data_IF_016595836949
#
_entry.id   IF_016595836949
#
_cell.length_a   1.000
_cell.length_b   1.000
_cell.length_c   1.000
_cell.angle_alpha   90.00
_cell.angle_beta   90.00
_cell.angle_gamma   90.00
#
_symmetry.space_group_name_H-M   'P 1'
#
loop_
_entity.id
_entity.type
_entity.pdbx_description
1 polymer ?
#
# COMPACT_ATOMS: atom_id res chain seq x y z
N UNK A 1 -7.92 34.45 10.32
CA UNK A 1 -9.31 33.93 9.63
C UNK A 1 -8.55 32.68 8.63
N UNK A 2 -10.14 31.94 8.16
CA UNK A 2 -9.78 30.69 7.65
C UNK A 2 -8.99 31.20 6.21
N UNK A 3 -7.71 30.69 5.67
CA UNK A 3 -8.37 30.19 4.09
C UNK A 3 -7.61 29.03 3.68
N UNK A 4 -9.20 28.26 3.16
CA UNK A 4 -8.61 26.93 2.39
C UNK A 4 -8.40 27.15 1.10
N UNK A 5 -7.63 25.75 1.03
CA UNK A 5 -7.02 25.47 -0.60
C UNK A 5 -8.07 24.59 -0.33
N UNK A 6 -8.87 24.69 -1.34
CA UNK A 6 -10.34 23.45 -2.29
C UNK A 6 -8.94 22.75 -3.28
N UNK A 7 -8.45 21.55 -3.05
CA UNK A 7 -7.96 20.91 -3.96
C UNK A 7 -8.86 19.67 -4.61
N UNK A 8 -8.90 19.84 -6.25
CA UNK A 8 -10.35 19.23 -6.34
C UNK A 8 -9.79 17.89 -6.95
N UNK A 9 -10.57 16.89 -6.13
CA UNK A 9 -10.35 15.66 -6.44
C UNK A 9 -11.95 15.44 -7.32
N UNK A 10 -11.95 15.16 -8.42
CA UNK A 10 -12.72 14.70 -9.63
C UNK A 10 -13.37 13.43 -9.80
N UNK A 11 -13.96 13.11 -8.46
CA UNK A 11 -14.73 11.41 -8.34
C UNK A 11 -15.71 11.48 -9.93
N UNK A 12 -14.98 10.42 -10.91
CA UNK A 12 -16.04 10.17 -11.87
C UNK A 12 -16.49 8.87 -12.22
N UNK A 13 -17.64 8.72 -11.43
CA UNK A 13 -18.77 7.87 -11.59
C UNK A 13 -19.54 7.92 -12.69
N UNK A 14 -19.65 6.09 -13.60
CA UNK A 14 -20.06 6.35 -14.74
C UNK A 14 -21.48 6.74 -14.66
N UNK A 15 -21.68 7.49 -15.23
CA UNK A 15 -23.22 8.16 -15.39
C UNK A 15 -23.93 7.41 -16.72
N UNK A 16 -24.85 6.67 -16.36
CA UNK A 16 -25.35 5.66 -17.74
C UNK A 16 -26.42 6.67 -18.39
N UNK A 17 -26.53 7.26 -19.45
CA UNK A 17 -27.35 7.65 -20.22
C UNK A 17 -28.16 6.43 -20.66
N UNK A 18 -29.65 6.70 -20.02
CA UNK A 18 -30.81 5.71 -20.52
C UNK A 18 -31.79 6.71 -21.46
N UNK A 19 -31.58 5.72 -22.64
CA UNK A 19 -32.71 6.51 -23.95
C UNK A 19 -33.92 6.51 -23.64
N UNK A 20 -34.35 7.60 -23.54
CA UNK A 20 -36.23 7.79 -23.63
C UNK A 20 -36.69 8.68 -24.64
N UNK A 21 -37.44 8.15 -25.61
CA UNK A 21 -38.22 8.89 -26.53
C UNK A 21 -39.15 9.39 -25.83
N UNK A 22 -39.51 10.55 -26.87
CA UNK A 22 -40.66 11.53 -26.75
C UNK A 22 -40.97 11.80 -28.46
N UNK A 23 -41.92 12.21 -28.76
CA UNK A 23 -42.87 12.20 -29.70
C UNK A 23 -43.76 13.36 -30.09
N UNK A 24 -43.98 14.04 -31.33
CA UNK A 24 -45.35 14.71 -31.55
C UNK A 24 -44.99 16.51 -31.23
N UNK A 25 -45.47 17.42 -31.93
CA UNK A 25 -45.94 18.51 -31.62
C UNK A 25 -45.34 19.18 -33.05
N UNK A 26 -46.54 19.87 -33.46
CA UNK A 26 -46.32 20.81 -34.40
C UNK A 26 -47.27 22.16 -34.57
N UNK A 27 -46.68 23.51 -35.03
CA UNK A 27 -47.30 24.63 -34.65
C UNK A 27 -46.25 25.67 -35.11
N UNK A 28 -46.62 26.84 -35.69
CA UNK A 28 -45.75 27.74 -36.29
C UNK A 28 -45.66 29.28 -36.39
N UNK A 29 -45.01 30.07 -36.57
CA UNK A 29 -45.20 31.63 -36.91
C UNK A 29 -45.30 32.31 -35.28
N UNK A 30 -44.36 33.69 -35.64
CA UNK A 30 -43.78 34.31 -36.83
C UNK A 30 -42.94 35.69 -36.19
N UNK A 31 -41.93 36.58 -36.90
CA UNK A 31 -41.37 37.58 -36.59
C UNK A 31 -40.94 38.21 -35.26
N UNK A 32 -39.06 38.17 -35.37
CA UNK A 32 -38.12 39.90 -35.65
C UNK A 32 -38.86 40.52 -34.85
N UNK A 33 -37.92 41.30 -34.84
CA UNK A 33 -36.07 42.08 -35.62
C UNK A 33 -35.28 43.13 -34.16
N UNK A 34 -34.03 43.33 -34.63
CA UNK A 34 -33.07 43.72 -35.51
C UNK A 34 -31.81 44.75 -34.98
N UNK A 35 -30.81 44.04 -35.55
CA UNK A 35 -29.47 44.90 -35.10
C UNK A 35 -28.22 44.40 -35.72
N UNK A 36 -27.92 45.00 -36.48
CA UNK A 36 -27.04 46.20 -36.99
C UNK A 36 -25.29 44.99 -36.94
N UNK A 37 -24.25 44.95 -37.36
CA UNK A 37 -23.41 45.72 -38.14
C UNK A 37 -22.28 46.92 -37.49
N UNK A 38 -21.38 46.64 -37.60
CA UNK A 38 -20.59 46.03 -38.69
C UNK A 38 -18.69 46.25 -38.64
N UNK A 39 -18.26 45.26 -39.80
CA UNK A 39 -16.81 45.51 -39.84
C UNK A 39 -15.45 45.76 -39.82
N UNK A 40 -14.76 45.30 -39.56
CA UNK A 40 -13.25 46.07 -39.83
C UNK A 40 -12.53 44.42 -40.83
N UNK A 41 -11.46 45.13 -42.17
CA UNK A 41 -10.98 43.44 -42.44
C UNK A 41 -9.66 44.40 -43.35
N UNK A 42 -8.72 43.03 -44.15
CA UNK A 42 -7.69 43.70 -44.90
C UNK A 42 -6.26 42.43 -44.08
N UNK A 43 -6.06 41.21 -45.20
CA UNK A 43 -5.57 41.39 -45.90
C UNK A 43 -3.54 41.58 -45.88
N UNK A 44 -2.96 40.74 -46.41
CA UNK A 44 -2.28 40.40 -47.16
C UNK A 44 -1.59 38.76 -47.45
N UNK A 45 -0.93 38.93 -48.93
CA UNK A 45 -0.95 37.80 -49.38
C UNK A 45 0.74 36.95 -50.20
N UNK A 46 0.98 35.41 -50.24
CA UNK A 46 1.25 35.82 -51.48
C UNK A 46 1.99 34.14 -51.65
N UNK A 47 1.58 33.70 -52.57
CA UNK A 47 1.85 32.07 -53.18
C UNK A 47 3.83 31.64 -52.61
N UNK A 48 4.04 30.32 -52.71
CA UNK A 48 4.25 29.38 -53.81
C UNK A 48 4.55 28.51 -53.13
N UNK A 49 4.77 27.48 -54.24
CA UNK A 49 5.16 26.03 -54.39
C UNK A 49 5.56 24.70 -53.20
N UNK A 50 5.55 23.50 -53.23
CA UNK A 50 5.80 22.76 -54.36
C UNK A 50 5.13 21.53 -53.86
N UNK A 51 4.51 20.60 -54.89
CA UNK A 51 3.94 19.68 -54.91
C UNK A 51 4.65 18.53 -54.53
N UNK A 52 4.84 17.65 -53.50
CA UNK A 52 5.08 16.23 -53.48
C UNK A 52 4.05 15.12 -53.06
N UNK A 53 4.41 14.21 -53.95
CA UNK A 53 3.18 13.03 -53.51
C UNK A 53 3.95 11.67 -53.06
N UNK A 54 3.93 12.17 -51.40
CA UNK A 54 3.85 10.82 -50.58
C UNK A 54 2.82 10.10 -50.75
N UNK A 55 3.09 9.28 -50.97
CA UNK A 55 1.85 8.03 -51.50
C UNK A 55 1.75 7.12 -49.96
N UNK A 56 0.54 7.74 -49.05
CA UNK A 56 -0.38 7.57 -48.06
C UNK A 56 -1.04 6.40 -48.15
N UNK A 57 -0.50 4.94 -48.00
CA UNK A 57 -0.87 3.72 -48.02
C UNK A 57 -0.84 3.54 -46.85
N UNK A 58 -1.80 4.24 -45.46
CA UNK A 58 -1.69 3.87 -44.32
C UNK A 58 -2.81 3.45 -44.06
N UNK A 59 -3.19 2.17 -43.74
CA UNK A 59 -4.39 1.81 -43.00
C UNK A 59 -5.09 2.43 -41.61
N UNK A 60 -5.01 3.53 -41.94
CA UNK A 60 -5.71 4.32 -40.65
C UNK A 60 -6.90 3.49 -39.16
N UNK A 61 -7.20 2.62 -39.14
CA UNK A 61 -8.01 2.32 -38.83
C UNK A 61 -7.86 2.48 -36.99
N UNK A 62 -9.07 3.51 -36.58
CA UNK A 62 -8.32 4.36 -35.09
C UNK A 62 -9.03 3.68 -34.02
N UNK A 63 -9.03 2.21 -33.81
CA UNK A 63 -9.51 1.32 -33.09
C UNK A 63 -7.93 0.47 -32.32
N UNK A 64 -6.91 1.24 -32.32
CA UNK A 64 -5.67 0.55 -31.73
C UNK A 64 -5.76 0.95 -30.24
N UNK A 65 -6.08 -0.20 -29.25
CA UNK A 65 -6.36 0.44 -27.73
C UNK A 65 -4.90 0.55 -27.38
N UNK A 66 -5.33 2.15 -26.84
CA UNK A 66 -3.92 2.46 -25.93
C UNK A 66 -3.47 2.12 -24.53
N UNK A 67 -3.57 0.97 -24.55
CA UNK A 67 -2.56 0.74 -23.46
C UNK A 67 -0.81 0.24 -23.69
N UNK A 68 -0.48 0.46 -22.78
CA UNK A 68 1.20 0.62 -22.82
C UNK A 68 1.74 -0.97 -22.31
N UNK A 69 2.31 -1.25 -23.31
CA UNK A 69 2.83 -3.06 -22.82
C UNK A 69 4.00 -2.92 -21.66
N UNK A 70 4.39 -3.79 -20.97
CA UNK A 70 5.34 -3.98 -20.56
C UNK A 70 6.71 -3.86 -20.68
N UNK A 71 7.86 -2.89 -20.98
CA UNK A 71 8.55 -3.16 -21.44
C UNK A 71 9.97 -3.62 -20.94
N UNK A 72 10.21 -4.87 -21.78
CA UNK A 72 11.22 -6.06 -21.04
C UNK A 72 12.65 -5.75 -20.76
N UNK A 73 13.08 -4.86 -21.58
CA UNK A 73 14.28 -3.80 -21.15
C UNK A 73 14.31 -3.02 -20.42
N UNK A 74 13.43 -2.77 -19.76
CA UNK A 74 13.46 -2.12 -18.35
C UNK A 74 13.07 -2.45 -17.22
N UNK A 75 12.45 -3.56 -17.58
CA UNK A 75 11.69 -4.43 -16.53
C UNK A 75 11.91 -6.21 -16.48
N UNK A 76 12.19 -6.46 -15.14
CA UNK A 76 13.05 -8.11 -15.12
C UNK A 76 11.74 -9.09 -15.24
N UNK A 77 10.77 -8.43 -14.79
CA UNK A 77 9.24 -8.88 -14.66
C UNK A 77 9.81 -10.63 -14.40
N UNK A 78 9.23 -11.90 -14.96
CA UNK A 78 9.20 -13.28 -14.39
C UNK A 78 10.86 -13.63 -13.85
N UNK A 79 11.95 -13.06 -14.52
CA UNK A 79 13.34 -13.49 -13.89
C UNK A 79 13.43 -12.46 -12.67
N UNK A 80 13.00 -11.25 -12.08
CA UNK A 80 13.32 -10.68 -10.97
C UNK A 80 13.39 -11.17 -10.08
N UNK A 81 12.73 -12.28 -9.65
CA UNK A 81 13.06 -13.41 -8.19
C UNK A 81 14.43 -14.41 -8.41
N UNK A 82 14.73 -14.43 -9.80
CA UNK A 82 15.46 -15.41 -10.07
C UNK A 82 17.10 -14.48 -9.97
N UNK A 83 16.78 -13.38 -10.36
CA UNK A 83 17.93 -12.12 -10.29
C UNK A 83 18.68 -11.65 -8.64
N UNK A 84 17.65 -11.67 -7.78
CA UNK A 84 17.34 -11.35 -6.44
C UNK A 84 18.18 -12.85 -5.88
N UNK A 85 17.39 -13.54 -5.89
CA UNK A 85 18.59 -15.50 -5.68
C UNK A 85 20.03 -15.32 -5.99
N UNK A 86 20.14 -15.11 -6.82
CA UNK A 86 21.66 -15.10 -8.22
C UNK A 86 22.87 -14.45 -7.47
N UNK A 87 21.42 -12.66 -7.04
CA UNK A 87 22.76 -11.72 -6.12
C UNK A 87 22.66 -12.14 -4.64
N UNK A 88 22.00 -13.01 -3.93
CA UNK A 88 21.78 -13.58 -2.37
C UNK A 88 23.25 -14.48 -2.85
N UNK A 89 23.29 -15.42 -3.82
CA UNK A 89 23.98 -16.79 -3.86
C UNK A 89 25.95 -15.84 -4.08
N UNK A 90 25.55 -15.03 -4.94
CA UNK A 90 27.08 -14.58 -4.96
C UNK A 90 27.44 -13.15 -3.59
N UNK A 91 26.81 -12.84 -2.62
CA UNK A 91 27.21 -12.48 -1.51
C UNK A 91 26.31 -12.96 -0.53
N UNK A 92 26.54 -14.36 -0.06
CA UNK A 92 26.33 -14.81 1.46
C UNK A 92 26.62 -14.41 2.64
N UNK A 93 27.68 -13.63 2.94
CA UNK A 93 28.78 -12.87 3.96
C UNK A 93 28.07 -11.42 4.17
N UNK A 94 26.62 -11.14 3.18
CA UNK A 94 25.90 -10.10 3.67
C UNK A 94 24.37 -10.20 3.55
N UNK A 95 24.29 -10.95 2.57
CA UNK A 95 22.93 -11.45 2.41
C UNK A 95 22.37 -12.92 2.15
N UNK A 96 21.45 -13.24 3.21
CA UNK A 96 20.75 -14.59 3.24
C UNK A 96 19.12 -14.63 2.84
N UNK A 97 18.75 -15.58 1.84
CA UNK A 97 17.35 -15.06 1.70
C UNK A 97 16.41 -16.30 2.07
N UNK A 98 15.64 -16.04 2.64
CA UNK A 98 14.28 -17.11 3.71
C UNK A 98 13.33 -16.95 2.56
N UNK A 99 12.27 -17.89 2.15
CA UNK A 99 11.27 -18.23 1.68
C UNK A 99 9.90 -19.02 2.63
N UNK A 100 9.27 -17.65 2.88
CA UNK A 100 8.57 -18.29 3.72
C UNK A 100 7.17 -18.76 2.83
N UNK A 101 5.97 -19.97 3.22
CA UNK A 101 5.33 -20.30 2.27
C UNK A 101 3.86 -20.60 2.97
N UNK A 102 2.55 -20.29 2.85
CA UNK A 102 1.50 -20.05 3.33
C UNK A 102 0.13 -20.83 2.73
N UNK A 103 -0.81 -21.55 3.06
CA UNK A 103 -1.98 -21.75 2.61
C UNK A 103 -3.21 -21.35 3.20
N UNK A 104 -4.17 -21.13 2.73
CA UNK A 104 -5.12 -21.07 3.12
C UNK A 104 -6.82 -21.24 2.23
N UNK A 105 -7.41 -21.90 2.86
CA UNK A 105 -8.78 -22.60 1.58
C UNK A 105 -8.45 -23.15 0.68
N UNK A 106 -7.09 -24.22 0.16
CA UNK A 106 -6.90 -24.52 -0.99
C UNK A 106 -5.78 -23.20 -1.81
N UNK A 107 -5.90 -22.42 -1.85
CA UNK A 107 -4.93 -21.32 -2.22
C UNK A 107 -3.64 -21.19 -1.34
N UNK A 108 -2.28 -20.98 -2.20
CA UNK A 108 -1.44 -21.03 -1.17
C UNK A 108 -0.13 -19.88 -1.99
N UNK A 109 0.60 -19.12 -1.14
CA UNK A 109 1.72 -18.09 -1.53
C UNK A 109 2.73 -18.54 -1.00
N UNK A 110 4.04 -17.92 -1.47
CA UNK A 110 5.49 -18.29 -1.33
C UNK A 110 5.80 -16.33 -0.81
N UNK A 111 6.46 -15.84 0.13
CA UNK A 111 6.86 -14.74 0.36
C UNK A 111 8.67 -15.03 0.39
N UNK A 112 9.54 -14.15 -0.50
CA UNK A 112 10.81 -14.03 -0.12
C UNK A 112 11.12 -12.75 0.59
N UNK A 113 12.17 -12.97 1.78
CA UNK A 113 12.37 -12.37 2.90
C UNK A 113 14.42 -12.10 2.56
N UNK A 114 14.51 -11.41 1.95
CA UNK A 114 16.17 -10.85 1.99
C UNK A 114 16.39 -10.39 3.05
N UNK A 115 17.32 -10.79 4.02
CA UNK A 115 18.04 -10.38 5.10
C UNK A 115 19.48 -9.74 5.03
N UNK A 116 19.54 -8.39 4.70
CA UNK A 116 21.05 -7.57 5.00
C UNK A 116 21.13 -7.94 6.42
N UNK A 117 22.60 -8.58 7.04
CA UNK A 117 23.14 -8.00 8.15
C UNK A 117 24.98 -8.35 7.79
N UNK A 118 25.48 -7.86 8.36
CA UNK A 118 27.10 -7.61 8.07
C UNK A 118 27.20 -8.88 9.10
N UNK A 119 28.43 -9.85 8.82
CA UNK A 119 28.77 -10.81 9.16
C UNK A 119 30.32 -9.99 9.80
N UNK A 120 30.13 -10.06 11.70
CA UNK A 120 31.05 -9.05 12.08
C UNK A 120 31.37 -8.98 13.59
N UNK A 121 31.47 -9.43 14.05
CA UNK A 121 31.37 -9.86 15.85
C UNK A 121 30.12 -10.30 16.29
N UNK A 122 30.06 -11.38 16.91
CA UNK A 122 29.27 -11.68 18.09
C UNK A 122 28.67 -10.81 18.57
N UNK A 123 27.59 -9.85 18.18
CA UNK A 123 26.34 -9.29 18.97
C UNK A 123 25.17 -9.39 18.82
N UNK A 124 24.68 -9.48 20.45
CA UNK A 124 23.82 -10.09 20.66
C UNK A 124 22.33 -9.73 19.26
N UNK A 125 21.87 -10.42 18.70
CA UNK A 125 21.03 -9.43 17.14
C UNK A 125 19.62 -8.73 18.25
N UNK A 126 19.27 -8.91 19.15
CA UNK A 126 18.47 -7.81 20.22
C UNK A 126 18.68 -6.43 20.45
N UNK A 127 20.45 -6.05 19.91
CA UNK A 127 20.86 -4.77 20.13
C UNK A 127 21.16 -3.82 18.74
N UNK A 128 20.55 -4.78 17.61
CA UNK A 128 20.97 -3.97 16.41
C UNK A 128 19.69 -3.71 16.01
N UNK A 129 19.58 -2.61 14.94
CA UNK A 129 18.25 -1.34 14.34
C UNK A 129 17.75 -2.17 13.34
N UNK A 130 16.46 -2.58 13.83
CA UNK A 130 15.99 -3.36 12.84
C UNK A 130 15.06 -2.24 11.75
N UNK A 131 14.97 -3.22 10.51
CA UNK A 131 14.64 -2.24 9.50
C UNK A 131 13.39 -3.60 8.32
N UNK A 132 12.25 -3.02 8.41
CA UNK A 132 11.89 -3.90 7.34
C UNK A 132 11.05 -2.98 6.30
N UNK A 133 11.26 -3.81 5.33
CA UNK A 133 10.85 -2.64 3.92
C UNK A 133 10.29 -4.01 3.40
N UNK A 134 8.84 -3.39 2.47
CA UNK A 134 8.24 -4.61 1.43
C UNK A 134 7.35 -3.98 0.40
N UNK A 135 7.68 -4.47 -0.25
CA UNK A 135 7.34 -4.15 -1.91
C UNK A 135 6.52 -4.94 -2.77
N UNK A 136 6.05 -4.77 -4.18
CA UNK A 136 4.86 -5.36 -4.81
C UNK A 136 3.93 -6.27 -3.97
N UNK A 137 3.28 -5.20 -3.19
CA UNK A 137 2.14 -5.81 -2.38
C UNK A 137 1.06 -5.78 -3.09
N UNK A 138 0.89 -4.52 -4.50
CA UNK A 138 -0.11 -5.02 -5.80
C UNK A 138 0.31 -5.29 -6.28
N UNK A 139 -0.18 -5.82 -7.24
CA UNK A 139 0.13 -6.55 -8.86
C UNK A 139 0.83 -5.35 -9.86
N UNK A 140 -0.01 -4.56 -9.98
CA UNK A 140 0.86 -3.81 -11.33
C UNK A 140 2.16 -2.94 -10.68
N UNK A 141 2.25 -2.55 -9.75
CA UNK A 141 3.33 -2.15 -9.29
C UNK A 141 4.98 -2.09 -9.55
N UNK A 142 5.23 -2.67 -10.81
CA UNK A 142 6.16 -2.71 -11.01
C UNK A 142 7.19 -2.38 -10.65
N UNK A 143 7.90 -1.07 -10.78
CA UNK A 143 8.80 -0.48 -10.79
C UNK A 143 9.43 -0.20 -8.90
N UNK A 144 8.33 -0.70 -7.78
CA UNK A 144 8.37 -1.08 -6.39
C UNK A 144 9.63 -2.44 -6.35
N UNK A 145 9.20 -3.10 -7.04
CA UNK A 145 10.28 -4.44 -6.75
C UNK A 145 11.26 -4.24 -7.71
N UNK A 146 11.55 -3.56 -8.68
CA UNK A 146 12.97 -2.86 -9.21
C UNK A 146 13.36 -2.29 -8.22
N UNK A 147 12.79 -1.34 -7.51
CA UNK A 147 13.29 -0.69 -6.62
C UNK A 147 14.48 -1.41 -5.41
N UNK A 148 13.53 -2.35 -4.74
CA UNK A 148 13.80 -3.75 -4.01
C UNK A 148 15.00 -4.59 -4.12
N UNK A 149 15.26 -4.74 -5.63
CA UNK A 149 16.57 -5.37 -6.12
C UNK A 149 17.59 -4.43 -6.67
N UNK A 150 17.55 -2.78 -6.92
CA UNK A 150 18.77 -1.83 -6.92
C UNK A 150 19.07 -1.90 -5.24
N UNK A 151 17.93 -1.34 -4.59
CA UNK A 151 18.67 -1.89 -3.05
C UNK A 151 19.02 -2.29 -2.62
N UNK A 152 19.03 -3.96 -2.67
CA UNK A 152 19.67 -5.28 -2.45
C UNK A 152 21.22 -5.10 -3.22
N UNK A 153 21.25 -4.57 -4.23
CA UNK A 153 22.48 -4.76 -5.09
C UNK A 153 23.60 -3.84 -4.75
N UNK A 154 22.82 -2.33 -4.03
CA UNK A 154 23.45 -1.23 -3.33
C UNK A 154 24.15 -1.75 -2.03
N UNK A 155 23.24 -3.09 -1.23
CA UNK A 155 23.68 -3.22 0.38
C UNK A 155 24.79 -4.56 -0.55
N UNK A 156 24.55 -5.10 -1.30
CA UNK A 156 25.38 -6.30 -1.84
C UNK A 156 27.06 -5.37 -1.98
N UNK A 157 26.97 -4.26 -2.69
CA UNK A 157 28.35 -3.22 -3.29
C UNK A 157 28.55 -3.53 -5.00
N UNK A 158 27.32 -4.09 -4.90
CA UNK A 158 27.78 -4.17 -7.04
C UNK A 158 27.28 -3.16 -7.90
N UNK A 159 26.64 -2.30 -7.29
CA UNK A 159 25.76 -1.36 -7.40
C UNK A 159 26.22 0.20 -6.20
N UNK A 160 25.78 1.47 -6.79
CA UNK A 160 26.82 2.30 -5.95
C UNK A 160 25.84 3.60 -5.82
N UNK A 161 25.55 4.20 -4.38
CA UNK A 161 24.60 5.36 -4.76
C UNK A 161 25.53 6.56 -5.31
N UNK A 162 24.76 7.82 -6.15
CA UNK A 162 25.71 9.05 -6.26
C UNK A 162 25.95 9.71 -4.90
N UNK A 163 26.91 10.36 -4.98
CA UNK A 163 27.41 11.14 -3.40
C UNK A 163 27.42 10.66 -2.21
N UNK A 164 27.41 9.54 -2.33
CA UNK A 164 27.97 8.72 -1.21
C UNK A 164 29.16 7.79 -1.03
N UNK A 165 29.49 8.27 0.29
CA UNK A 165 31.21 7.45 0.03
C UNK A 165 31.30 6.37 1.15
N UNK A 166 32.18 5.34 0.65
CA UNK A 166 31.68 3.98 1.26
C UNK A 166 31.84 3.77 2.70
N UNK A 167 32.42 4.10 2.88
CA UNK A 167 33.19 4.18 4.63
C UNK A 167 31.76 4.72 5.20
N UNK A 168 31.27 6.08 4.98
CA UNK A 168 29.91 6.93 5.37
C UNK A 168 29.36 5.59 5.63
N UNK A 169 28.78 4.90 4.66
CA UNK A 169 28.04 3.78 4.08
C UNK A 169 27.95 2.63 5.04
N UNK A 170 29.15 1.96 5.20
CA UNK A 170 29.47 0.95 6.17
C UNK A 170 29.50 1.52 7.69
N UNK A 171 29.79 2.59 8.28
CA UNK A 171 29.76 2.93 9.40
C UNK A 171 27.78 2.68 9.72
N UNK A 172 27.38 3.53 8.85
CA UNK A 172 25.67 3.45 9.66
C UNK A 172 25.18 1.66 8.82
N UNK A 173 26.02 0.88 8.05
CA UNK A 173 25.53 0.00 7.87
C UNK A 173 25.49 -1.69 8.46
N UNK A 174 26.73 -1.16 9.53
CA UNK A 174 27.44 -2.09 10.45
C UNK A 174 26.36 -1.76 11.72
N UNK A 175 25.25 -1.63 12.04
CA UNK A 175 24.54 -1.58 12.70
C UNK A 175 22.85 -1.97 12.95
N UNK A 176 22.42 -2.47 11.49
CA UNK A 176 21.44 -2.60 11.08
C UNK A 176 21.10 -4.31 10.80
N UNK A 177 20.31 -4.31 11.57
CA UNK A 177 19.81 -5.38 10.65
C UNK A 177 18.48 -5.06 9.58
N UNK A 178 18.20 -5.40 8.59
CA UNK A 178 17.62 -4.92 6.99
C UNK A 178 16.86 -6.00 6.31
N UNK A 179 15.69 -6.08 6.43
CA UNK A 179 15.06 -7.35 5.71
C UNK A 179 13.94 -6.29 4.68
N UNK A 180 14.21 -7.25 3.72
CA UNK A 180 13.76 -6.77 2.43
C UNK A 180 12.55 -7.55 1.69
N UNK A 181 11.69 -7.45 1.52
CA UNK A 181 10.67 -7.99 1.00
C UNK A 181 10.37 -7.76 -0.60
N UNK A 182 10.97 -8.45 -1.40
CA UNK A 182 11.28 -7.90 -2.73
C UNK A 182 9.68 -7.76 -3.67
N UNK A 183 9.06 -8.72 -2.91
CA UNK A 183 7.84 -9.21 -3.78
C UNK A 183 6.68 -9.67 -2.95
N UNK A 184 5.92 -8.99 -2.03
CA UNK A 184 4.27 -9.88 -1.44
C UNK A 184 3.89 -10.44 -1.85
N UNK A 185 3.47 -10.15 -3.17
CA UNK A 185 2.30 -10.23 -3.78
C UNK A 185 2.89 -10.99 -5.52
N UNK A 186 3.85 -12.38 -5.00
CA UNK A 186 3.94 -12.56 -6.40
C UNK A 186 2.89 -13.84 -7.32
N UNK A 187 1.42 -13.93 -6.81
CA UNK A 187 0.54 -14.75 -7.63
C UNK A 187 -0.35 -13.30 -8.02
N UNK A 188 -0.60 -12.21 -8.32
CA UNK A 188 -0.98 -11.26 -8.54
C UNK A 188 0.11 -10.56 -9.90
N UNK A 189 1.51 -10.75 -9.53
CA UNK A 189 2.46 -10.25 -10.66
C UNK A 189 2.04 -10.77 -11.59
N UNK A 190 1.91 -12.34 -11.45
CA UNK A 190 1.43 -13.48 -12.18
C UNK A 190 0.31 -13.02 -13.37
N UNK A 191 -0.49 -12.62 -12.90
CA UNK A 191 -1.40 -11.77 -14.03
C UNK A 191 -1.38 -10.72 -14.47
N UNK A 192 -0.62 -9.89 -14.01
CA UNK A 192 -0.07 -8.57 -15.11
C UNK A 192 0.61 -9.12 -15.88
N UNK A 193 2.11 -10.25 -16.00
CA UNK A 193 2.66 -9.88 -16.83
C UNK A 193 2.20 -11.38 -17.55
N UNK A 194 1.15 -11.94 -17.53
CA UNK A 194 0.07 -12.67 -17.86
C UNK A 194 -0.68 -11.65 -19.36
N UNK A 195 -0.93 -10.17 -18.91
CA UNK A 195 -1.30 -9.03 -19.71
C UNK A 195 -2.41 -8.12 -18.78
N UNK A 196 -2.78 -8.84 -17.47
CA UNK A 196 -3.52 -8.23 -16.89
C UNK A 196 -3.03 -6.94 -16.11
N UNK A 197 -2.73 -5.69 -16.98
CA UNK A 197 -1.59 -4.77 -16.63
C UNK A 197 -2.42 -4.07 -15.62
N UNK A 198 -3.83 -3.91 -15.32
CA UNK A 198 -4.48 -3.17 -13.84
C UNK A 198 -4.83 -4.08 -12.61
N UNK A 199 -4.29 -5.33 -12.84
CA UNK A 199 -4.82 -6.06 -11.39
C UNK A 199 -4.00 -5.52 -10.24
N UNK A 200 -4.60 -5.31 -9.48
CA UNK A 200 -4.15 -4.82 -8.04
C UNK A 200 -3.92 -5.60 -7.04
N UNK A 201 -4.78 -6.81 -6.92
CA UNK A 201 -5.14 -7.89 -6.02
C UNK A 201 -4.20 -9.11 -6.32
N UNK A 202 -4.56 -10.01 -5.59
CA UNK A 202 -3.60 -10.91 -5.20
C UNK A 202 -4.14 -12.29 -6.27
N UNK A 203 -3.37 -13.29 -6.51
CA UNK A 203 -3.85 -14.43 -7.44
C UNK A 203 -5.49 -14.98 -7.19
N UNK A 204 -6.25 -14.56 -6.40
CA UNK A 204 -7.43 -15.01 -5.81
C UNK A 204 -8.65 -13.43 -5.94
N UNK A 205 -7.94 -12.54 -6.47
CA UNK A 205 -8.75 -11.04 -6.08
C UNK A 205 -8.99 -10.71 -4.91
N UNK A 206 -7.90 -10.96 -4.06
CA UNK A 206 -8.27 -10.05 -2.94
C UNK A 206 -6.91 -8.73 -2.49
N UNK A 207 -7.45 -7.53 -2.48
CA UNK A 207 -6.48 -6.69 -2.06
C UNK A 207 -5.80 -6.77 -0.90
N UNK A 208 -4.31 -7.09 -0.92
CA UNK A 208 -3.54 -6.95 0.42
C UNK A 208 -3.68 -6.10 1.12
N UNK A 209 -3.71 -5.09 1.00
CA UNK A 209 -4.09 -3.53 1.67
C UNK A 209 -5.10 -3.22 2.21
N UNK A 210 -6.19 -4.50 2.14
CA UNK A 210 -7.53 -4.35 2.27
C UNK A 210 -7.87 -5.67 3.52
N UNK A 211 -6.81 -6.46 3.50
CA UNK A 211 -7.14 -7.44 4.22
C UNK A 211 -6.30 -7.64 5.68
N UNK A 212 -6.00 -6.35 6.48
CA UNK A 212 -5.16 -6.16 7.71
C UNK A 212 -6.44 -6.00 8.60
N UNK A 213 -6.31 -6.39 9.95
CA UNK A 213 -7.13 -6.60 11.10
C UNK A 213 -8.00 -4.96 11.45
N UNK A 214 -7.12 -3.86 11.23
CA UNK A 214 -7.51 -2.39 11.65
C UNK A 214 -9.16 -1.82 10.52
N UNK A 215 -10.01 -1.57 11.39
CA UNK A 215 -11.23 -1.01 10.94
C UNK A 215 -11.83 -2.10 9.67
N UNK A 216 -10.87 -3.64 9.72
CA UNK A 216 -11.32 -4.07 8.64
C UNK A 216 -12.91 -4.73 8.09
N UNK A 217 -12.90 -4.42 6.54
CA UNK A 217 -14.06 -4.88 5.95
C UNK A 217 -15.14 -3.84 5.73
N UNK A 218 -14.98 -2.40 6.47
CA UNK A 218 -15.39 -1.04 6.04
C UNK A 218 -15.53 -0.87 4.48
N UNK A 219 -15.98 0.02 4.01
CA UNK A 219 -16.41 0.22 2.57
C UNK A 219 -16.64 2.10 2.77
N UNK A 220 -15.86 2.74 2.30
CA UNK A 220 -16.13 4.12 1.98
C UNK A 220 -16.61 4.04 1.07
N UNK A 221 -17.56 5.56 -0.11
CA UNK A 221 -18.93 5.90 -0.68
C UNK A 221 -18.32 5.56 -2.29
N UNK A 222 -17.06 5.82 -2.33
CA UNK A 222 -16.02 5.43 -3.20
C UNK A 222 -15.71 3.82 -3.58
N UNK A 223 -16.01 2.86 -2.72
CA UNK A 223 -15.47 1.91 -3.18
C UNK A 223 -14.98 0.48 -4.04
N UNK A 224 -14.66 0.12 -4.61
CA UNK A 224 -14.54 -0.75 -5.70
C UNK A 224 -14.48 -2.31 -5.42
N UNK A 225 -14.79 -3.29 -5.76
CA UNK A 225 -14.85 -4.30 -5.24
C UNK A 225 -13.72 -5.23 -6.13
N UNK A 226 -13.96 -4.25 -7.31
CA UNK A 226 -12.68 -4.48 -8.10
C UNK A 226 -11.19 -4.59 -7.95
N UNK A 227 -11.26 -3.45 -6.77
CA UNK A 227 -9.62 -2.59 -6.79
C UNK A 227 -9.60 -3.15 -5.36
N UNK A 228 -10.66 -2.86 -4.19
CA UNK A 228 -10.56 -2.82 -2.85
C UNK A 228 -11.26 -3.84 -2.02
N UNK A 229 -11.59 -5.67 -3.09
CA UNK A 229 -11.84 -6.41 -2.52
C UNK A 229 -11.00 -6.95 -0.96
N UNK A 230 -12.30 -6.44 0.31
CA UNK A 230 -11.10 -6.92 1.87
C UNK A 230 -10.71 -8.50 1.90
N UNK A 231 -11.00 -9.57 1.35
CA UNK A 231 -11.05 -10.66 1.42
C UNK A 231 -12.19 -11.05 2.33
N UNK A 232 -12.33 -12.28 2.94
CA UNK A 232 -13.81 -13.47 3.80
C UNK A 232 -13.38 -13.02 5.13
N UNK A 233 -12.11 -12.42 5.67
CA UNK A 233 -11.80 -12.63 6.99
C UNK A 233 -10.57 -11.50 7.29
N UNK A 234 -10.29 -10.62 8.14
CA UNK A 234 -9.21 -10.31 8.23
C UNK A 234 -7.95 -11.51 8.60
N UNK A 235 -7.25 -11.18 7.38
CA UNK A 235 -5.44 -12.13 7.14
C UNK A 235 -6.38 -13.66 6.62
N UNK A 236 -7.39 -13.02 6.19
CA UNK A 236 -7.60 -14.37 5.27
C UNK A 236 -6.92 -15.14 3.65
N UNK A 237 -5.41 -13.95 3.34
CA UNK A 237 -4.74 -14.11 2.47
C UNK A 237 -3.56 -14.85 2.99
N UNK A 238 -3.03 -16.00 2.79
CA UNK A 238 -1.45 -16.37 3.14
C UNK A 238 -0.57 -15.27 2.64
N UNK A 239 -0.22 -14.16 2.03
CA UNK A 239 0.28 -13.49 2.03
C UNK A 239 0.03 -12.63 3.07
N UNK A 240 -0.61 -11.30 3.70
CA UNK A 240 -0.88 -11.05 4.81
C UNK A 240 -0.49 -11.83 5.70
N UNK A 241 -0.99 -13.14 5.77
CA UNK A 241 -0.40 -14.10 7.01
C UNK A 241 1.31 -14.06 7.50
N UNK A 242 1.42 -14.38 6.08
CA UNK A 242 3.25 -13.88 6.26
C UNK A 242 4.13 -13.14 6.87
N UNK A 243 3.15 -11.92 6.14
CA UNK A 243 3.61 -10.61 6.74
C UNK A 243 3.76 -9.94 7.97
N UNK A 244 2.02 -10.35 8.72
CA UNK A 244 1.69 -9.91 9.65
C UNK A 244 3.14 -10.98 10.86
N UNK A 245 2.96 -12.42 10.77
CA UNK A 245 4.23 -12.79 11.38
C UNK A 245 5.70 -12.81 11.30
N UNK A 246 6.43 -12.05 10.27
CA UNK A 246 7.42 -11.34 9.56
C UNK A 246 7.83 -10.17 10.78
N UNK A 247 6.65 -9.26 10.72
CA UNK A 247 6.63 -8.22 11.33
C UNK A 247 6.58 -8.35 13.21
N UNK A 248 5.45 -9.35 13.57
CA UNK A 248 5.60 -9.30 15.05
C UNK A 248 6.92 -10.62 15.48
N UNK A 249 7.48 -10.91 14.65
CA UNK A 249 8.53 -12.04 14.89
C UNK A 249 10.20 -11.22 15.11
N UNK A 250 10.07 -10.03 13.85
CA UNK A 250 10.97 -9.08 13.67
C UNK A 250 10.78 -8.03 14.65
N UNK A 251 10.36 -7.38 15.02
CA UNK A 251 10.41 -6.42 15.32
C UNK A 251 10.57 -5.33 15.71
N UNK A 252 10.12 -4.65 14.47
CA UNK A 252 10.68 -3.68 13.23
C UNK A 252 11.12 -2.01 13.92
N UNK A 253 12.11 -1.57 14.41
CA UNK A 253 11.83 -0.02 14.60
C UNK A 253 11.11 0.93 13.49
N UNK A 254 11.71 0.59 11.94
CA UNK A 254 11.01 1.40 10.92
C UNK A 254 10.64 0.32 10.01
N UNK A 255 9.35 0.56 9.66
CA UNK A 255 8.97 -0.47 8.61
C UNK A 255 8.21 0.67 7.55
N UNK A 256 8.57 0.11 6.22
CA UNK A 256 7.80 1.11 4.80
C UNK A 256 7.66 -0.15 3.62
N UNK A 257 6.03 -0.21 3.77
CA UNK A 257 5.45 -0.08 2.55
C UNK A 257 5.67 1.14 1.03
N UNK A 258 6.02 -0.29 0.04
CA UNK A 258 6.40 0.77 -0.75
C UNK A 258 5.34 0.17 -2.10
N UNK A 259 4.92 1.33 -2.95
CA UNK A 259 3.70 1.67 -4.03
C UNK A 259 4.38 2.59 -5.24
N UNK A 260 3.58 2.45 -6.10
CA UNK A 260 3.32 3.64 -6.85
C UNK A 260 1.69 3.63 -8.02
N UNK A 261 1.61 4.97 -8.19
CA UNK A 261 0.46 5.75 -8.19
C UNK A 261 0.30 6.83 -8.12
N UNK A 262 1.21 7.26 -7.24
CA UNK A 262 1.46 9.02 -6.97
C UNK A 262 2.67 8.94 -6.37
N UNK A 263 3.14 10.26 -6.43
CA UNK A 263 4.64 11.09 -5.64
C UNK A 263 4.32 10.90 -4.35
N UNK A 264 4.18 10.50 -2.80
CA UNK A 264 3.90 10.85 -1.35
C UNK A 264 4.50 9.84 -0.46
N UNK A 265 4.82 10.41 0.67
CA UNK A 265 5.11 9.76 1.94
C UNK A 265 3.96 9.18 2.83
N UNK A 266 3.25 8.77 3.10
CA UNK A 266 2.25 8.67 3.90
C UNK A 266 2.91 7.93 5.80
N UNK A 267 2.17 8.59 6.86
CA UNK A 267 1.68 7.71 7.93
C UNK A 267 0.68 7.20 8.37
N UNK A 268 0.40 6.59 9.28
CA UNK A 268 -0.65 6.27 10.07
C UNK A 268 -1.50 7.77 10.21
N UNK A 269 -2.82 8.13 10.73
CA UNK A 269 -3.88 6.88 9.97
C UNK A 269 -4.14 6.94 8.66
N UNK A 270 -4.72 5.57 8.03
CA UNK A 270 -4.96 5.09 6.35
C UNK A 270 -6.87 5.46 6.87
N UNK A 271 -6.99 4.42 8.26
CA UNK A 271 -8.56 4.68 8.27
C UNK A 271 -9.31 5.78 9.06
N UNK A 272 -8.44 6.95 9.38
CA UNK A 272 -9.02 7.66 9.91
C UNK A 272 -8.91 9.01 9.59
N UNK A 273 -9.65 9.71 9.76
CA UNK A 273 -9.63 11.41 9.31
C UNK A 273 -8.95 12.42 10.32
N UNK A 274 -7.60 11.90 10.86
CA UNK A 274 -6.78 11.99 11.88
C UNK A 274 -5.00 12.08 11.64
N UNK A 275 -4.40 12.71 12.00
CA UNK A 275 -3.30 12.22 12.22
C UNK A 275 -2.84 11.85 13.92
N UNK A 276 -1.94 10.59 13.90
CA UNK A 276 -1.99 10.21 15.77
C UNK A 276 -1.50 11.42 16.31
N UNK A 277 -0.71 11.70 17.99
CA UNK A 277 -0.19 12.67 18.40
C UNK A 277 0.78 11.71 19.10
N UNK A 278 1.86 12.75 19.80
CA UNK A 278 2.98 12.25 20.48
C UNK A 278 4.04 11.71 19.84
N UNK A 279 5.05 11.96 20.81
CA UNK A 279 6.44 11.22 20.60
C UNK A 279 6.77 10.74 18.69
N UNK A 280 6.24 9.41 18.72
CA UNK A 280 6.36 8.55 17.56
C UNK A 280 5.96 9.25 16.13
N UNK A 281 4.51 9.92 16.52
CA UNK A 281 4.11 10.80 15.29
C UNK A 281 5.43 12.03 15.15
N UNK A 282 5.77 12.69 15.78
CA UNK A 282 6.71 13.83 15.82
C UNK A 282 8.20 13.22 14.71
N UNK A 283 8.61 12.20 15.66
CA UNK A 283 9.52 11.51 15.30
C UNK A 283 9.33 11.16 13.22
N UNK A 284 8.13 10.56 13.45
CA UNK A 284 7.84 10.37 11.76
C UNK A 284 7.61 11.30 10.89
N UNK A 285 7.43 12.48 11.40
CA UNK A 285 7.19 13.64 10.42
C UNK A 285 8.10 14.28 10.47
N UNK A 286 9.50 14.75 11.31
CA UNK A 286 11.05 14.92 11.15
C UNK A 286 11.59 14.21 9.84
N UNK A 287 11.15 12.54 9.73
CA UNK A 287 11.34 11.88 9.07
C UNK A 287 11.49 12.07 7.81
N UNK A 288 9.89 12.08 7.49
CA UNK A 288 9.22 12.59 5.91
C UNK A 288 9.76 13.73 5.46
N UNK A 289 9.78 14.71 6.53
CA UNK A 289 10.17 16.35 6.06
C UNK A 289 11.50 16.46 5.58
N UNK A 290 12.99 15.61 5.97
CA UNK A 290 13.98 14.97 5.63
C UNK A 290 13.97 14.37 4.79
N UNK A 291 13.53 13.71 4.00
CA UNK A 291 13.16 12.74 2.91
C UNK A 291 12.71 13.70 2.12
N UNK A 292 11.23 14.05 1.88
CA UNK A 292 11.09 14.94 1.29
C UNK A 292 11.79 16.43 0.69
N UNK A 293 12.62 16.92 1.65
CA UNK A 293 13.37 17.71 1.31
C UNK A 293 14.40 17.15 0.57
N UNK A 294 15.36 16.19 1.13
CA UNK A 294 16.77 15.72 0.35
C UNK A 294 15.73 15.06 -1.18
N UNK A 295 14.90 14.16 -1.44
CA UNK A 295 15.02 13.64 -2.57
C UNK A 295 13.47 13.47 -3.16
N UNK A 296 12.70 14.23 -3.02
CA UNK A 296 11.39 14.51 -3.45
C UNK A 296 11.31 16.32 -3.81
N UNK A 297 12.40 16.62 -3.72
CA UNK A 297 12.32 18.31 -4.24
C UNK A 297 11.70 19.08 -3.05
N UNK A 298 10.82 18.85 -2.15
CA UNK A 298 9.54 19.21 -1.40
C UNK A 298 7.99 19.11 -2.18
N UNK A 299 8.04 18.36 -3.52
CA UNK A 299 6.90 18.08 -4.16
C UNK A 299 6.06 16.15 -4.06
N UNK A 300 7.01 15.53 -2.89
CA UNK A 300 6.23 14.72 -2.27
C UNK A 300 4.70 15.66 -1.22
N UNK A 301 3.65 14.49 -1.23
CA UNK A 301 2.88 14.68 -0.30
C UNK A 301 3.08 13.92 1.27
N UNK A 302 3.01 14.92 2.25
CA UNK A 302 3.53 14.05 2.91
C UNK A 302 2.17 14.31 4.53
N UNK A 303 2.14 13.43 4.87
CA UNK A 303 1.11 12.92 6.70
C UNK A 303 0.54 11.61 6.69
N UNK A 304 -0.38 12.25 7.13
CA UNK A 304 -1.56 10.64 7.78
C UNK A 304 -2.33 10.57 6.10
N UNK A 305 -2.51 9.28 5.68
CA UNK A 305 -3.28 9.21 4.73
C UNK A 305 -4.57 9.90 4.69
N UNK A 306 -5.51 9.24 5.54
CA UNK A 306 -7.01 9.46 6.06
C UNK A 306 -6.92 11.19 6.36
N UNK A 307 -6.32 11.31 7.10
CA UNK A 307 -5.99 12.73 7.59
C UNK A 307 -5.64 14.10 6.94
N UNK A 308 -4.67 13.40 6.21
CA UNK A 308 -3.79 14.75 5.37
C UNK A 308 -3.76 15.01 4.45
N UNK A 309 -4.12 13.76 3.43
CA UNK A 309 -4.35 13.00 1.63
C UNK A 309 -5.72 13.71 1.72
N UNK A 310 -6.41 12.58 2.83
CA UNK A 310 -8.35 12.66 2.50
C UNK A 310 -8.57 11.81 2.04
N UNK A 311 -7.85 10.25 1.49
CA UNK A 311 -7.99 9.19 1.16
C UNK A 311 -8.33 8.07 2.37
N UNK A 312 -9.43 7.74 2.63
CA UNK A 312 -9.77 6.65 3.71
C UNK A 312 -9.54 5.23 3.31
N UNK A 313 -8.60 4.54 3.54
CA UNK A 313 -8.61 3.21 3.44
C UNK A 313 -8.51 2.43 4.68
N UNK A 314 -9.76 1.45 4.74
CA UNK A 314 -9.76 0.27 5.40
C UNK A 314 -8.98 -1.46 5.72
N UNK A 315 -8.74 -1.47 6.88
CA UNK A 315 -7.61 -2.73 7.06
C UNK A 315 -6.52 -3.06 6.29
N UNK A 316 -5.67 -1.69 5.82
CA UNK A 316 -4.55 -1.29 5.39
C UNK A 316 -3.03 -1.99 6.48
N UNK A 317 -2.02 -2.50 6.02
CA UNK A 317 -0.96 -2.90 6.57
C UNK A 317 0.14 -1.74 7.66
N UNK A 318 -0.47 -0.42 6.77
CA UNK A 318 0.25 0.46 7.36
C UNK A 318 -0.52 1.15 9.12
N UNK A 319 -1.61 0.75 8.88
CA UNK A 319 -2.25 0.79 10.24
C UNK A 319 -2.50 -0.40 11.30
N UNK A 320 -2.31 -1.27 10.61
CA UNK A 320 -2.03 -2.59 11.63
C UNK A 320 0.00 -2.46 12.32
N UNK A 321 0.55 -2.31 11.39
CA UNK A 321 2.26 -1.62 11.74
C UNK A 321 2.15 -1.11 12.51
N UNK A 322 1.51 -0.21 13.22
CA UNK A 322 1.15 1.32 14.09
C UNK A 322 0.28 0.54 15.44
N UNK A 323 -1.18 0.38 15.21
CA UNK A 323 -1.37 0.02 15.94
C UNK A 323 -1.47 -1.18 16.93
N UNK A 324 -1.04 -2.37 16.23
CA UNK A 324 -0.73 -3.64 16.38
C UNK A 324 0.27 -4.02 16.53
N UNK A 325 1.22 -4.22 15.80
CA UNK A 325 2.82 -4.27 15.54
C UNK A 325 3.37 -3.13 16.79
N UNK A 326 3.33 -1.99 16.87
CA UNK A 326 3.55 -1.03 17.45
C UNK A 326 4.76 -0.29 16.71
N UNK A 327 4.97 -0.27 15.62
CA UNK A 327 6.53 -0.09 14.85
C UNK A 327 6.37 1.33 14.93
N UNK A 328 7.55 1.72 15.90
CA UNK A 328 7.71 3.04 16.21
C UNK A 328 7.72 4.23 15.10
N UNK A 329 7.95 3.60 13.62
CA UNK A 329 7.82 4.59 12.20
C UNK A 329 7.58 3.79 11.66
N UNK A 330 5.93 3.46 10.95
CA UNK A 330 5.73 2.89 10.11
C UNK A 330 4.99 3.82 9.07
N UNK A 331 5.11 3.41 7.93
CA UNK A 331 4.86 4.12 6.46
C UNK A 331 4.26 3.79 5.27
N UNK A 332 3.48 4.36 4.56
CA UNK A 332 3.28 3.92 3.25
C UNK A 332 4.13 5.16 1.92
N UNK A 333 5.19 4.89 0.99
CA UNK A 333 5.41 5.44 0.22
C UNK A 333 4.79 5.33 -1.22
N UNK A 334 4.74 6.18 -1.88
CA UNK A 334 4.45 6.35 -3.08
C UNK A 334 5.29 6.72 -3.87
N UNK A 335 6.10 6.13 -5.39
CA UNK A 335 7.91 6.33 -5.43
C UNK A 335 7.41 6.78 -6.73
N UNK A 336 6.52 6.86 -7.54
CA UNK A 336 5.84 7.48 -8.80
C UNK A 336 4.16 7.36 -9.41
N UNK A 337 3.63 8.52 -9.67
CA UNK A 337 2.34 8.09 -10.58
C UNK A 337 2.02 8.69 -11.52
N UNK A 338 2.07 8.59 -12.95
CA UNK A 338 1.42 9.50 -13.89
C UNK A 338 0.05 10.05 -14.43
N UNK A 339 0.08 10.86 -13.41
CA UNK A 339 -0.90 11.54 -13.70
C UNK A 339 -1.67 12.33 -14.88
N UNK A 340 -0.97 12.01 -16.18
CA UNK A 340 -1.30 12.57 -17.59
C UNK A 340 -1.35 11.07 -18.47
N UNK A 341 -1.47 10.08 -17.68
CA UNK A 341 -1.78 8.28 -17.96
C UNK A 341 -3.48 8.44 -18.45
N UNK A 342 -3.92 7.66 -19.29
CA UNK A 342 -5.21 7.44 -19.50
C UNK A 342 -5.63 6.62 -18.45
N UNK A 343 -7.24 6.57 -17.86
CA UNK A 343 -7.28 5.59 -16.46
C UNK A 343 -7.32 3.84 -16.94
N UNK A 344 -7.08 4.12 -18.68
CA UNK A 344 -7.03 2.67 -18.77
C UNK A 344 -5.95 2.17 -19.29
N UNK A 345 -4.55 3.20 -19.22
CA UNK A 345 -3.60 2.61 -19.26
C UNK A 345 -2.73 2.24 -18.26
N UNK A 346 -3.22 1.77 -17.33
CA UNK A 346 -2.67 0.92 -16.41
C UNK A 346 -1.39 0.65 -15.71
N UNK A 347 -0.50 0.24 -16.54
CA UNK A 347 0.89 -0.11 -16.98
C UNK A 347 1.34 1.50 -16.75
N UNK A 348 1.23 2.42 -17.88
CA UNK A 348 2.36 3.62 -17.36
C UNK A 348 1.60 4.56 -16.55
N UNK A 349 0.41 4.50 -15.95
CA UNK A 349 0.37 5.04 -14.69
C UNK A 349 0.74 4.69 -13.44
N UNK A 350 1.34 3.45 -13.26
CA UNK A 350 1.93 3.00 -12.18
C UNK A 350 3.43 2.60 -12.36
N UNK A 351 3.75 2.73 -13.63
CA UNK A 351 5.51 2.17 -13.83
C UNK A 351 5.61 3.04 -14.63
N UNK A 352 6.94 3.54 -14.66
CA UNK A 352 7.58 4.86 -15.54
C UNK A 352 7.75 3.64 -17.20
N UNK A 353 7.70 4.54 -18.22
CA UNK A 353 7.64 3.87 -19.88
C UNK A 353 8.81 4.28 -20.69
N UNK A 354 10.14 4.61 -19.80
CA UNK A 354 10.96 5.00 -20.52
C UNK A 354 12.42 4.83 -19.09
N UNK A 355 13.52 4.76 -19.91
CA UNK A 355 14.65 4.46 -19.81
C UNK A 355 15.13 5.91 -18.51
N UNK A 356 15.29 7.15 -18.68
CA UNK A 356 15.10 8.27 -18.21
C UNK A 356 14.28 8.40 -16.54
N UNK A 357 13.26 8.31 -16.57
CA UNK A 357 12.57 8.26 -15.56
C UNK A 357 12.33 6.83 -15.21
N UNK A 358 12.71 5.94 -15.19
CA UNK A 358 12.92 5.08 -14.63
C UNK A 358 14.19 4.78 -14.18
N UNK A 359 15.50 5.08 -14.40
CA UNK A 359 16.52 5.04 -13.68
C UNK A 359 16.77 6.34 -12.43
N UNK A 360 16.04 8.01 -13.12
CA UNK A 360 15.95 8.67 -12.17
C UNK A 360 14.59 8.07 -10.40
N UNK A 361 13.90 7.62 -10.83
CA UNK A 361 13.14 7.19 -9.99
C UNK A 361 13.70 6.22 -8.79
N UNK A 362 14.75 4.87 -9.63
CA UNK A 362 15.58 3.85 -8.96
C UNK A 362 16.37 4.57 -8.48
N UNK A 363 17.09 5.74 -8.37
CA UNK A 363 18.30 6.23 -8.16
C UNK A 363 17.74 7.16 -6.86
N UNK A 364 16.65 8.35 -7.26
CA UNK A 364 16.13 9.11 -6.22
C UNK A 364 15.78 8.12 -4.72
N UNK A 365 14.73 7.49 -5.07
CA UNK A 365 14.12 6.56 -4.00
C UNK A 365 15.38 5.51 -3.45
N UNK A 366 16.40 5.07 -3.93
CA UNK A 366 17.43 4.10 -3.28
C UNK A 366 18.27 5.32 -2.47
N UNK A 367 18.30 6.55 -3.16
CA UNK A 367 19.28 7.56 -1.82
C UNK A 367 18.25 8.03 -0.90
N UNK A 368 16.65 8.29 -0.82
CA UNK A 368 15.56 7.91 0.01
C UNK A 368 15.52 7.23 1.51
N UNK A 369 15.76 5.89 0.54
CA UNK A 369 15.83 4.69 1.93
C UNK A 369 17.27 4.65 2.23
N UNK A 370 18.85 4.45 2.09
CA UNK A 370 19.43 5.20 2.51
C UNK A 370 19.62 6.45 3.50
N UNK A 371 18.45 7.51 3.04
CA UNK A 371 18.76 8.39 3.95
C UNK A 371 17.90 7.76 4.99
N UNK A 372 17.02 7.12 5.36
CA UNK A 372 16.46 6.49 6.08
C UNK A 372 17.10 5.51 7.36
N UNK A 373 17.90 4.96 6.41
CA UNK A 373 19.17 3.56 7.07
C UNK A 373 20.05 4.53 8.08
N UNK A 374 20.12 5.54 7.97
CA UNK A 374 21.26 7.21 8.37
C UNK A 374 20.33 7.68 9.86
N UNK A 375 19.33 8.32 9.21
CA UNK A 375 18.20 8.70 9.75
C UNK A 375 17.24 8.64 11.11
N UNK A 376 16.84 7.37 10.40
CA UNK A 376 15.90 6.53 11.57
C UNK A 376 16.45 5.96 13.08
N UNK A 377 17.43 5.39 12.87
CA UNK A 377 18.73 5.50 14.66
C UNK A 377 18.83 6.71 15.24
N UNK A 378 19.08 7.77 14.37
CA UNK A 378 19.17 8.60 15.14
C UNK A 378 17.63 9.33 15.62
N UNK A 379 16.68 9.81 15.03
CA UNK A 379 15.88 9.59 15.39
C UNK A 379 14.56 9.26 16.42
N UNK A 380 14.95 8.24 16.70
CA UNK A 380 14.72 7.18 17.65
C UNK A 380 15.62 7.37 19.06
N UNK A 381 16.90 7.08 18.38
CA UNK A 381 17.99 7.64 19.75
C UNK A 381 18.28 8.21 20.51
N UNK A 382 17.71 9.99 19.87
CA UNK A 382 18.49 11.06 20.56
C UNK A 382 17.60 11.23 21.50
N UNK A 383 16.39 10.56 21.64
CA UNK A 383 15.37 11.02 22.73
C UNK A 383 15.61 10.37 23.88
N UNK A 384 16.33 9.02 23.70
CA UNK A 384 16.76 8.00 25.10
C UNK A 384 17.60 8.62 25.64
N UNK A 385 18.37 9.95 25.33
CA UNK A 385 19.62 10.38 26.16
C UNK A 385 19.58 12.38 26.35
N UNK A 386 18.10 12.60 25.72
CA UNK A 386 18.16 14.06 25.68
C UNK A 386 16.94 14.48 26.95
N UNK A 387 17.13 14.00 27.98
CA UNK A 387 16.23 14.90 29.07
C UNK A 387 17.46 15.86 29.70
N UNK A 388 16.80 17.06 28.70
CA UNK A 388 17.43 18.21 28.77
C UNK A 388 17.63 18.56 30.48
N UNK A 389 19.01 19.00 30.86
CA UNK A 389 19.15 19.66 32.15
C UNK A 389 18.72 20.91 32.07
N UNK A 390 17.31 21.61 32.78
CA UNK A 390 16.93 22.91 32.84
C UNK A 390 16.77 24.01 31.88
N UNK A 391 15.64 24.05 31.91
CA UNK A 391 14.86 25.13 31.61
C UNK A 391 13.56 25.49 32.95
N UNK A 392 13.34 26.65 33.44
CA UNK A 392 12.35 26.80 34.60
C UNK A 392 11.01 26.68 34.36
N UNK A 393 9.97 25.88 34.63
CA UNK A 393 8.81 26.41 34.66
C UNK A 393 8.32 25.68 35.96
N UNK A 394 8.69 26.07 37.37
CA UNK A 394 8.37 25.52 38.64
C UNK A 394 6.71 26.19 38.85
N UNK A 395 5.72 25.86 38.70
CA UNK A 395 4.22 25.87 39.54
C UNK A 395 3.60 24.84 39.57
N UNK A 396 3.71 23.82 40.59
CA UNK A 396 2.96 23.13 41.49
C UNK A 396 1.25 22.82 40.83
N UNK A 397 1.03 21.55 40.65
CA UNK A 397 -0.12 20.70 41.09
C UNK A 397 0.51 19.38 41.72
N UNK A 398 0.21 18.90 42.84
CA UNK A 398 0.50 18.22 43.91
C UNK A 398 1.02 16.65 43.35
N UNK A 399 2.31 16.13 43.88
CA UNK A 399 2.66 14.60 43.24
C UNK A 399 2.42 13.70 44.67
N UNK A 400 1.36 13.33 44.67
CA UNK A 400 0.88 12.30 46.09
C UNK A 400 -0.47 11.54 44.93
N UNK A 401 -1.51 11.87 44.74
CA UNK A 401 -2.59 11.24 44.45
C UNK A 401 -1.71 9.89 43.25
N UNK A 402 -1.14 9.76 42.59
CA UNK A 402 -0.31 9.36 41.17
C UNK A 402 0.82 8.09 41.44
N UNK A 403 1.26 7.97 42.61
CA UNK A 403 1.99 6.73 43.15
C UNK A 403 1.88 5.88 43.76
N UNK A 404 0.90 5.67 44.01
CA UNK A 404 0.05 4.36 44.26
C UNK A 404 -0.21 3.35 43.43
N UNK A 405 -0.91 4.04 42.48
CA UNK A 405 -1.09 2.99 41.66
C UNK A 405 -0.41 2.75 40.21
N UNK A 406 1.16 2.76 40.26
CA UNK A 406 1.83 2.19 39.29
C UNK A 406 3.35 1.61 39.25
N UNK A 407 3.24 0.80 41.12
CA UNK A 407 4.45 0.66 41.58
C UNK A 407 4.48 -1.37 41.88
N UNK A 408 3.28 -1.55 41.12
CA UNK A 408 2.98 -2.70 40.77
C UNK A 408 2.54 -2.91 39.47
N UNK A 409 3.33 -4.00 38.65
CA UNK A 409 4.29 -4.92 38.84
C UNK A 409 5.26 -4.96 37.59
N UNK A 410 6.53 -4.78 37.92
CA UNK A 410 7.76 -4.68 36.95
C UNK A 410 8.10 -6.37 37.20
N UNK A 411 7.19 -7.35 37.47
CA UNK A 411 7.89 -8.61 38.05
C UNK A 411 7.42 -9.47 36.86
N UNK A 412 8.45 -10.89 36.36
CA UNK A 412 8.29 -11.70 35.26
C UNK A 412 8.66 -11.14 33.52
N UNK A 413 9.40 -12.12 33.21
CA UNK A 413 9.80 -11.96 31.55
C UNK A 413 8.23 -13.21 31.07
N UNK A 414 7.56 -13.64 31.98
CA UNK A 414 6.81 -14.54 31.58
C UNK A 414 5.21 -13.93 30.89
N UNK A 415 5.07 -12.33 31.34
CA UNK A 415 3.42 -12.37 30.82
C UNK A 415 2.87 -12.00 29.15
N UNK A 416 4.00 -11.66 28.72
CA UNK A 416 4.43 -11.25 26.92
C UNK A 416 3.74 -13.05 26.70
N UNK A 417 4.13 -14.00 27.87
CA UNK A 417 3.22 -15.05 27.21
C UNK A 417 1.84 -15.58 27.17
N UNK A 418 1.27 -14.46 28.72
CA UNK A 418 -0.02 -14.56 28.90
C UNK A 418 -1.24 -13.71 28.19
N UNK A 419 -0.27 -12.51 27.49
CA UNK A 419 -1.40 -11.59 26.77
C UNK A 419 -1.83 -12.53 25.10
N UNK A 420 -0.57 -12.86 24.72
CA UNK A 420 -1.13 -13.82 23.70
C UNK A 420 -1.99 -14.99 23.82
N UNK A 421 -2.09 -15.95 24.65
CA UNK A 421 -2.91 -16.60 25.21
C UNK A 421 -4.06 -15.57 25.23
N UNK A 422 -4.40 -14.11 26.31
CA UNK A 422 -5.31 -13.94 26.46
C UNK A 422 -6.16 -13.46 25.09
N UNK A 423 -5.56 -12.85 24.06
CA UNK A 423 -5.79 -12.68 22.85
C UNK A 423 -6.59 -13.96 22.31
N UNK A 424 -6.01 -14.97 22.39
CA UNK A 424 -6.20 -15.88 21.96
C UNK A 424 -7.36 -16.68 22.43
N UNK A 425 -7.52 -16.63 23.35
CA UNK A 425 -8.59 -16.70 24.32
C UNK A 425 -10.00 -16.00 23.85
N UNK A 426 -9.83 -14.47 23.63
CA UNK A 426 -10.75 -13.71 23.11
C UNK A 426 -11.28 -14.40 21.87
N UNK A 427 -10.28 -14.31 20.82
CA UNK A 427 -10.61 -15.07 19.90
C UNK A 427 -11.49 -16.54 19.70
N UNK A 428 -11.02 -17.25 20.20
CA UNK A 428 -11.79 -18.59 20.71
C UNK A 428 -12.91 -18.48 21.50
N UNK A 429 -13.31 -17.54 22.51
CA UNK A 429 -14.54 -17.38 23.15
C UNK A 429 -15.25 -16.56 21.27
N UNK A 430 -14.78 -15.79 20.83
CA UNK A 430 -15.78 -15.33 19.18
C UNK A 430 -16.41 -16.14 18.37
N UNK A 431 -15.00 -17.33 18.30
CA UNK A 431 -15.73 -18.45 17.00
C UNK A 431 -16.25 -19.72 18.02
N UNK A 432 -16.14 -19.86 19.05
CA UNK A 432 -17.95 -20.77 20.15
C UNK A 432 -18.75 -20.15 19.79
N UNK A 433 -19.11 -18.67 20.08
CA UNK A 433 -19.98 -17.65 19.95
C UNK A 433 -20.63 -18.07 18.51
N UNK A 434 -19.97 -18.03 17.33
CA UNK A 434 -20.03 -17.92 15.84
C UNK A 434 -20.24 -19.32 15.40
N UNK A 435 -20.03 -20.69 16.48
CA UNK A 435 -20.06 -21.76 16.31
C UNK A 435 -21.68 -22.00 16.73
N UNK A 436 -21.98 -21.79 18.13
CA UNK A 436 -23.04 -21.75 18.99
C UNK A 436 -23.81 -21.31 17.88
N UNK A 437 -24.05 -19.88 17.04
CA UNK A 437 -25.00 -19.47 16.53
C UNK A 437 -25.26 -19.96 14.70
N UNK A 438 -24.25 -20.59 14.56
CA UNK A 438 -24.48 -21.31 13.67
C UNK A 438 -24.81 -22.46 13.40
N UNK A 439 -25.08 -23.79 14.78
CA UNK A 439 -25.29 -24.65 15.26
C UNK A 439 -27.09 -24.53 15.56
N UNK A 440 -27.04 -23.52 16.04
CA UNK A 440 -28.72 -22.84 16.64
C UNK A 440 -29.75 -22.68 15.27
N UNK A 441 -28.61 -22.12 13.61
CA UNK A 441 -29.48 -21.60 12.86
C UNK A 441 -29.94 -22.66 12.27
N UNK A 442 -28.71 -24.21 12.08
CA UNK A 442 -28.79 -25.67 11.68
C UNK A 442 -30.03 -25.89 12.10
N UNK A 443 -30.03 -26.17 13.76
CA UNK A 443 -31.79 -26.59 14.29
C UNK A 443 -32.90 -26.03 13.66
N UNK A 444 -32.67 -24.90 13.79
CA UNK A 444 -33.97 -24.18 13.07
C UNK A 444 -33.99 -24.80 11.85
N UNK A 445 -33.28 -24.88 10.81
CA UNK A 445 -33.32 -25.36 9.41
C UNK A 445 -33.56 -26.66 9.04
N UNK A 446 -33.16 -27.59 10.24
CA UNK A 446 -33.78 -28.69 10.73
C UNK A 446 -35.10 -29.36 10.58
N UNK A 447 -35.57 -28.24 12.13
CA UNK A 447 -36.86 -28.36 12.48
C UNK A 447 -37.89 -28.11 11.85
N UNK A 448 -37.53 -26.50 10.82
CA UNK A 448 -38.43 -26.12 9.29
C UNK A 448 -38.64 -26.82 8.43
N UNK A 449 -37.70 -28.20 8.01
CA UNK A 449 -37.83 -28.98 7.00
C UNK A 449 -38.44 -30.49 7.41
N UNK A 450 -38.38 -30.47 8.89
CA UNK A 450 -39.11 -31.55 9.35
C UNK A 450 -40.87 -31.55 9.75
N UNK A 451 -41.02 -29.84 9.80
CA UNK A 451 -42.17 -29.23 9.91
C UNK A 451 -43.35 -29.33 8.64
N UNK A 452 -41.95 -29.28 6.96
CA UNK A 452 -42.51 -29.25 5.47
C UNK A 452 -42.53 -31.01 5.56
N UNK A 453 -41.84 -31.81 6.13
CA UNK A 453 -42.30 -32.87 5.51
C UNK A 453 -43.57 -33.75 6.58
N UNK A 454 -43.94 -33.21 7.74
CA UNK A 454 -45.24 -33.67 8.06
C UNK A 454 -46.68 -32.74 7.68
N UNK A 455 -46.17 -31.66 7.20
CA UNK A 455 -47.94 -31.15 6.74
C UNK A 455 -48.01 -31.64 5.28
N UNK A 456 -46.77 -32.64 4.53
CA UNK A 456 -47.17 -33.57 2.92
C UNK A 456 -47.83 -35.10 3.00
N UNK A 457 -48.07 -35.43 4.63
CA UNK A 457 -49.37 -36.68 5.12
C UNK A 457 -50.09 -36.28 4.55
N UNK A 458 -50.90 -36.80 3.11
CA UNK A 458 -52.33 -36.74 3.20
C UNK A 458 -52.91 -38.08 4.24
N UNK A 459 -53.88 -38.03 4.59
CA UNK A 459 -54.68 -38.62 5.52
C UNK A 459 -55.67 -39.35 4.59
N UNK A 460 -55.53 -40.40 4.02
CA UNK A 460 -55.91 -41.41 3.73
C UNK A 460 -57.42 -42.27 4.56
N UNK A 461 -58.35 -41.63 4.63
CA UNK A 461 -59.32 -41.96 5.09
C UNK A 461 -59.89 -43.32 4.86
N UNK A 462 -60.47 -43.90 6.53
CA UNK A 462 -60.86 -45.59 6.43
C UNK A 462 -61.93 -45.51 5.91
N UNK A 463 -62.40 -46.81 5.32
CA UNK A 463 -63.62 -46.82 4.89
C UNK A 463 -64.52 -47.60 6.09
N UNK A 464 -65.50 -47.34 6.88
CA UNK A 464 -66.50 -48.62 7.91
C UNK A 464 -66.99 -49.68 6.65
N UNK A 465 -67.07 -50.75 7.53
CA UNK A 465 -67.48 -52.05 6.85
C UNK A 465 -69.37 -51.50 6.13
#
# INVERSE_FOLDING_TARGET
MKHRTEACFSSFSSSCFSTVSLVMGRGPRLLSLTSSFSISFCFFAFLQDAVFLVVVNGNNNPNLMSWTPIDHDLYHSSNLMEQIKALVQRHPGKLNIETVKSRNKGYQAEISVVTYCREGRESDDGSKFRILISFGQHGRELITSELAFRILSILSEEQFLPNMSPASLNSILDKLVIKVVPMENLNGRKLVEAGDLCERRNGRGVDLNRNWSVDWGKKEKDYDPYEENPGTAPFSEPETQIMRKLAVSFDPHVWVNVHSGMEALFMPYDHKNTTPYGLPTHQMKLLLEEVNHLHCQKHCVIGSGGGSVGYLAHGTATDFMYDVVKVPMAFTFEIYGNRAASSNDCFKMFNPTDLTTFNRVLNDWSAAFFTIFKVGPRLLGEVGSKVLPGSNLAKWVSIDDYLDGYLMERSSRYGKKMEVLELGIQEIRTYFRLFLLSSVLLMFMFCARISKSKSNRQVIASIPI
#
